data_IF_428669282008
#
_entry.id   IF_428669282008
#
_cell.length_a   1.000
_cell.length_b   1.000
_cell.length_c   1.000
_cell.angle_alpha   90.00
_cell.angle_beta   90.00
_cell.angle_gamma   90.00
#
_symmetry.space_group_name_H-M   'P 1'
#
loop_
_entity.id
_entity.type
_entity.pdbx_description
1 polymer ?
#
# COMPACT_ATOMS: atom_id res chain seq x y z
N UNK A 1 -7.86 16.71 0.01
CA UNK A 1 -7.30 14.58 0.13
C UNK A 1 -9.14 14.29 0.31
N UNK A 2 -9.64 14.05 1.10
CA UNK A 2 -10.43 13.39 1.45
C UNK A 2 -11.89 13.59 0.23
N UNK A 3 -12.07 14.91 0.18
CA UNK A 3 -13.45 15.11 -1.20
C UNK A 3 -12.85 14.57 -2.82
N UNK A 4 -11.43 14.24 -2.90
CA UNK A 4 -11.01 14.02 -4.25
C UNK A 4 -11.23 12.44 -4.63
N UNK A 5 -11.17 11.71 -3.11
CA UNK A 5 -11.36 10.20 -2.70
C UNK A 5 -12.43 9.62 -3.02
N UNK A 6 -13.89 10.36 -3.15
CA UNK A 6 -15.18 9.96 -3.02
C UNK A 6 -15.58 10.26 -4.32
N UNK A 7 -15.32 11.41 -4.74
CA UNK A 7 -15.48 11.84 -6.41
C UNK A 7 -14.46 10.77 -7.45
N UNK A 8 -13.79 10.38 -7.26
CA UNK A 8 -13.01 9.49 -8.32
C UNK A 8 -13.08 8.08 -7.88
N UNK A 9 -13.95 7.37 -7.05
CA UNK A 9 -13.90 6.25 -6.27
C UNK A 9 -13.22 5.44 -6.32
N UNK A 10 -12.29 5.83 -6.21
CA UNK A 10 -11.01 5.38 -5.78
C UNK A 10 -10.60 4.01 -4.87
N UNK A 11 -10.27 3.11 -5.49
CA UNK A 11 -10.07 1.82 -4.64
C UNK A 11 -8.85 1.75 -3.91
N UNK A 12 -8.00 2.51 -4.45
CA UNK A 12 -6.16 2.54 -4.31
C UNK A 12 -5.93 4.38 -4.10
N UNK A 13 -5.18 4.53 -2.27
CA UNK A 13 -4.57 5.34 -2.04
C UNK A 13 -2.79 5.38 -2.58
N UNK A 14 -2.06 5.92 -3.22
CA UNK A 14 -0.71 5.57 -3.33
C UNK A 14 -0.09 6.92 -2.64
N UNK A 15 0.79 6.52 -1.26
CA UNK A 15 1.50 7.86 -1.18
C UNK A 15 2.92 7.37 -1.21
N UNK A 16 3.22 8.34 -2.39
CA UNK A 16 5.13 8.52 -2.36
C UNK A 16 6.15 8.69 -1.42
N UNK A 17 5.95 8.47 -0.19
CA UNK A 17 6.74 8.28 0.89
C UNK A 17 6.59 7.41 1.62
N UNK A 18 7.68 7.33 2.11
CA UNK A 18 7.66 5.84 3.21
C UNK A 18 7.33 6.23 4.79
N UNK A 19 5.99 5.64 4.58
CA UNK A 19 5.34 5.69 6.31
C UNK A 19 5.39 4.91 7.20
N UNK A 20 5.64 5.14 8.41
CA UNK A 20 5.69 4.43 9.49
C UNK A 20 4.29 3.71 9.74
N UNK A 21 4.34 2.30 10.03
CA UNK A 21 3.25 1.39 10.56
C UNK A 21 2.16 2.30 11.21
N UNK A 22 2.49 2.69 11.90
CA UNK A 22 1.42 4.11 12.70
C UNK A 22 0.75 4.90 11.96
N UNK A 23 1.28 5.35 11.04
CA UNK A 23 0.46 6.20 10.25
C UNK A 23 -0.34 5.56 8.86
N UNK A 24 0.20 4.55 8.82
CA UNK A 24 -0.65 3.80 7.53
C UNK A 24 -1.59 3.25 8.44
N UNK A 25 -1.89 3.00 9.39
CA UNK A 25 -2.65 2.20 10.38
C UNK A 25 -3.81 3.43 10.76
N UNK A 26 -3.47 4.81 10.85
CA UNK A 26 -4.05 6.01 11.12
C UNK A 26 -4.84 6.56 9.92
N UNK A 27 -4.26 6.59 8.72
CA UNK A 27 -4.49 6.34 7.36
C UNK A 27 -5.97 5.34 7.32
N UNK A 28 -5.70 4.27 7.06
CA UNK A 28 -6.89 3.34 6.81
C UNK A 28 -7.67 3.51 8.02
N UNK A 29 -7.72 3.73 9.43
CA UNK A 29 -8.90 3.85 9.84
C UNK A 29 -9.55 5.35 9.58
N UNK A 30 -9.32 6.18 9.33
CA UNK A 30 -9.63 7.46 8.84
C UNK A 30 -10.61 7.34 7.55
N UNK A 31 -10.36 6.57 6.66
CA UNK A 31 -11.20 6.34 5.66
C UNK A 31 -12.06 4.84 5.78
N UNK A 32 -11.60 4.18 6.85
CA UNK A 32 -12.78 3.31 7.58
C UNK A 32 -13.86 3.93 7.98
N UNK A 33 -13.53 4.79 8.62
CA UNK A 33 -14.67 5.70 9.51
C UNK A 33 -15.70 5.95 8.69
N UNK A 34 -15.12 6.53 7.90
CA UNK A 34 -16.29 7.11 6.43
C UNK A 34 -16.72 6.26 5.58
N UNK A 35 -16.78 5.07 5.86
CA UNK A 35 -17.22 3.98 5.00
C UNK A 35 -16.58 4.38 3.77
N UNK A 36 -15.65 4.44 3.18
CA UNK A 36 -14.38 4.34 2.43
C UNK A 36 -13.50 3.14 2.28
N UNK A 37 -13.61 2.20 1.64
CA UNK A 37 -12.59 0.78 1.88
C UNK A 37 -11.75 1.07 0.50
N UNK A 38 -10.55 1.80 0.88
CA UNK A 38 -9.64 2.61 0.18
C UNK A 38 -8.38 1.37 1.01
N UNK A 39 -7.51 0.78 -0.20
CA UNK A 39 -6.01 0.24 -0.07
C UNK A 39 -5.50 1.60 0.48
N UNK A 40 -4.32 1.61 0.83
CA UNK A 40 -3.36 2.66 1.41
C UNK A 40 -1.87 1.60 1.01
N UNK A 41 -1.16 2.34 -0.18
CA UNK A 41 0.17 2.05 -0.59
C UNK A 41 1.41 3.14 0.12
N UNK A 42 2.36 2.78 0.67
CA UNK A 42 3.32 3.68 0.64
C UNK A 42 3.97 3.07 -0.36
N UNK A 43 4.97 3.95 -0.68
CA UNK A 43 6.61 3.65 -1.37
C UNK A 43 7.03 2.51 -1.57
N UNK A 44 7.38 1.61 -0.54
CA UNK A 44 7.85 0.23 -0.28
C UNK A 44 7.02 -0.60 -0.90
N UNK A 45 5.49 -1.09 -0.36
CA UNK A 45 4.44 -1.12 -0.78
C UNK A 45 4.59 -1.01 -2.05
N UNK A 46 4.50 -0.24 -2.60
CA UNK A 46 4.23 -0.13 -4.44
C UNK A 46 5.57 -0.99 -5.05
N UNK A 47 6.38 -0.55 -4.68
CA UNK A 47 7.74 -1.18 -5.77
C UNK A 47 7.77 -2.86 -5.25
N UNK A 48 7.44 -2.89 -3.73
CA UNK A 48 7.21 -4.61 -3.84
C UNK A 48 5.92 -5.33 -4.49
N UNK A 49 5.19 -4.58 -5.10
CA UNK A 49 4.40 -4.81 -5.95
C UNK A 49 4.46 -4.68 -7.11
N UNK A 50 5.66 -3.83 -7.76
CA UNK A 50 5.74 -3.72 -9.24
C UNK A 50 7.10 -5.27 -9.00
N UNK A 51 7.30 -5.52 -8.39
CA UNK A 51 8.39 -6.49 -8.44
C UNK A 51 7.85 -8.14 -8.52
N UNK A 52 7.03 -7.95 -7.28
CA UNK A 52 6.01 -9.02 -7.83
C UNK A 52 5.44 -9.52 -9.26
N UNK A 53 4.90 -8.40 -9.78
CA UNK A 53 3.81 -8.48 -11.30
C UNK A 53 5.80 -8.94 -11.76
N UNK A 54 6.96 -8.91 -12.03
CA UNK A 54 7.92 -8.46 -12.69
C UNK A 54 8.85 -10.41 -11.99
N UNK A 55 8.00 -10.64 -10.83
CA UNK A 55 9.27 -11.81 -10.68
C UNK A 55 9.03 -13.48 -11.11
N UNK A 56 9.76 -13.41 -12.25
CA UNK A 56 9.77 -14.66 -12.67
C UNK A 56 10.25 -15.88 -12.12
N UNK A 57 11.54 -16.02 -10.89
CA UNK A 57 12.18 -16.61 -10.48
C UNK A 57 12.07 -16.70 -9.41
N UNK A 58 11.69 -18.22 -8.63
CA UNK A 58 11.37 -18.78 -7.10
C UNK A 58 12.41 -17.61 -6.29
N UNK A 59 13.85 -18.00 -6.70
CA UNK A 59 14.19 -16.61 -5.86
C UNK A 59 14.12 -15.33 -5.45
N UNK A 60 13.81 -14.91 -6.58
CA UNK A 60 12.88 -13.58 -6.75
C UNK A 60 11.62 -13.59 -5.82
N UNK A 61 10.48 -13.99 -5.98
CA UNK A 61 9.59 -14.28 -5.15
C UNK A 61 9.72 -14.19 -4.01
N UNK A 62 11.04 -15.33 -3.48
CA UNK A 62 11.14 -15.64 -1.98
C UNK A 62 11.57 -13.96 -1.25
N UNK A 63 12.57 -13.46 -1.99
CA UNK A 63 13.07 -12.21 -1.75
C UNK A 63 12.22 -11.31 -1.19
N UNK A 64 11.18 -11.14 -2.42
CA UNK A 64 9.74 -10.50 -1.96
C UNK A 64 9.13 -10.79 -1.28
N UNK A 65 9.03 -11.48 -1.03
CA UNK A 65 8.01 -12.07 0.71
C UNK A 65 8.79 -11.71 1.91
N UNK A 66 9.89 -11.87 1.35
CA UNK A 66 10.97 -11.25 2.80
C UNK A 66 10.93 -10.44 2.59
N UNK A 67 11.16 -9.42 1.89
CA UNK A 67 11.15 -7.80 2.29
C UNK A 67 9.88 -7.62 2.48
N UNK A 68 8.61 -7.93 1.73
CA UNK A 68 7.65 -7.98 2.36
C UNK A 68 7.00 -8.10 4.08
N UNK A 69 7.64 -9.34 4.76
CA UNK A 69 7.53 -9.31 5.93
C UNK A 69 8.35 -8.21 6.50
N UNK A 70 9.85 -8.07 6.50
CA UNK A 70 10.27 -7.18 7.37
C UNK A 70 9.71 -5.33 6.63
N UNK A 71 8.82 -5.25 5.78
CA UNK A 71 8.47 -3.70 6.34
C UNK A 71 7.37 -3.86 6.79
N UNK A 72 6.20 -4.55 6.81
CA UNK A 72 5.35 -5.04 8.22
C UNK A 72 5.78 -4.50 9.33
#
# INVERSE_FOLDING_TARGET
MAILAEELSAELLVIGNILKPAQLFHIEQFFEKRKFKIKVWDRVDLILKIFSEHAISPESKLQIELASIKHM
#
